data_IF_022482400104
#
_entry.id   IF_022482400104
#
_cell.length_a   1.000
_cell.length_b   1.000
_cell.length_c   1.000
_cell.angle_alpha   90.00
_cell.angle_beta   90.00
_cell.angle_gamma   90.00
#
_symmetry.space_group_name_H-M   'P 1'
#
loop_
_entity.id
_entity.type
_entity.pdbx_description
1 polymer ?
#
# COMPACT_ATOMS: atom_id res chain seq x y z
N UNK A 1 7.02 25.49 9.62
CA UNK A 1 5.74 26.27 7.79
C UNK A 1 6.81 26.10 6.24
N UNK A 2 6.63 25.37 5.29
CA UNK A 2 7.36 25.35 3.63
C UNK A 2 6.92 26.78 3.47
N UNK A 3 7.90 27.45 3.20
CA UNK A 3 7.69 28.41 1.93
C UNK A 3 8.90 28.55 0.87
N UNK A 4 8.96 29.87 0.28
CA UNK A 4 9.96 30.29 -0.71
C UNK A 4 9.84 29.85 -1.92
N UNK A 5 11.20 28.91 -2.52
CA UNK A 5 10.91 28.32 -3.27
C UNK A 5 10.58 26.33 -3.83
N UNK A 6 10.59 26.01 -2.19
CA UNK A 6 10.03 24.60 -1.85
C UNK A 6 8.31 24.77 -1.99
N UNK A 7 7.66 26.20 -1.59
CA UNK A 7 6.37 26.19 -1.49
C UNK A 7 5.59 26.27 -3.14
N UNK A 8 6.78 26.84 -3.79
CA UNK A 8 6.48 27.34 -5.70
C UNK A 8 6.93 25.83 -5.94
N UNK A 9 7.88 25.00 -5.86
CA UNK A 9 7.98 23.70 -6.33
C UNK A 9 6.91 22.63 -5.74
N UNK A 10 6.15 22.93 -4.64
CA UNK A 10 4.69 21.78 -4.42
C UNK A 10 4.05 22.43 -5.15
N UNK A 11 3.51 23.98 -5.46
CA UNK A 11 2.20 24.08 -6.20
C UNK A 11 2.77 23.58 -7.89
N UNK A 12 3.88 23.83 -8.68
CA UNK A 12 4.05 23.60 -9.79
C UNK A 12 4.34 22.01 -9.93
N UNK A 13 4.81 21.23 -9.04
CA UNK A 13 5.23 19.97 -9.54
C UNK A 13 4.67 18.63 -8.99
N UNK A 14 3.85 19.16 -7.96
CA UNK A 14 2.84 18.34 -7.22
C UNK A 14 1.68 18.43 -7.82
N UNK A 15 0.30 17.42 -7.21
CA UNK A 15 -0.55 17.33 -7.36
C UNK A 15 -1.37 17.90 -5.97
N UNK A 16 -2.55 18.57 -5.41
CA UNK A 16 -2.68 19.09 -4.80
C UNK A 16 -2.52 18.51 -3.37
N UNK A 17 -3.22 17.09 -3.60
CA UNK A 17 -3.01 16.35 -2.51
C UNK A 17 -1.84 16.16 -1.98
N UNK A 18 -0.89 15.81 -2.33
CA UNK A 18 0.69 15.52 -1.67
C UNK A 18 1.07 16.82 -0.93
N UNK A 19 0.11 17.91 -1.19
CA UNK A 19 0.71 19.26 -0.49
C UNK A 19 -0.23 18.75 0.81
N UNK A 20 -1.65 18.67 0.79
CA UNK A 20 -2.20 18.42 1.51
C UNK A 20 -2.22 17.35 2.79
N UNK A 21 -1.23 16.19 2.37
CA UNK A 21 -0.30 15.20 3.53
C UNK A 21 0.26 16.06 4.25
N UNK A 22 0.83 16.86 3.56
CA UNK A 22 2.02 17.74 4.19
C UNK A 22 1.84 18.87 5.03
N UNK A 23 0.33 19.22 4.97
CA UNK A 23 -0.29 20.02 5.80
C UNK A 23 -1.12 20.21 7.19
N UNK A 24 -1.17 21.01 7.94
CA UNK A 24 -1.78 20.82 8.96
C UNK A 24 -2.30 22.66 8.71
N UNK A 25 -3.95 22.73 9.41
CA UNK A 25 -4.45 24.12 9.62
C UNK A 25 -4.40 24.74 8.13
N UNK A 26 -4.45 24.14 7.28
CA UNK A 26 -3.91 25.24 5.66
C UNK A 26 -2.77 24.95 5.31
N UNK A 27 -1.88 25.27 6.49
CA UNK A 27 -0.42 25.26 5.91
C UNK A 27 0.58 24.08 5.93
N UNK A 28 1.08 23.76 4.86
CA UNK A 28 2.34 22.70 4.60
C UNK A 28 3.58 23.27 5.63
N UNK A 29 3.81 21.63 6.35
CA UNK A 29 4.89 21.43 7.35
C UNK A 29 5.99 20.66 6.69
N UNK A 30 5.75 19.24 5.73
CA UNK A 30 6.42 19.04 5.22
C UNK A 30 6.47 18.94 3.65
N UNK A 31 7.11 18.51 2.95
CA UNK A 31 7.49 18.22 1.52
C UNK A 31 7.67 16.90 1.13
N UNK A 32 7.16 16.14 0.58
CA UNK A 32 7.28 14.89 -0.10
C UNK A 32 8.10 14.44 -0.62
N UNK A 33 8.79 13.64 0.06
CA UNK A 33 10.28 13.10 -0.64
C UNK A 33 10.16 11.90 -1.74
N UNK A 34 9.83 10.94 -1.02
CA UNK A 34 9.43 10.01 -2.13
C UNK A 34 7.72 8.99 -1.68
N UNK A 35 7.67 8.23 -2.65
CA UNK A 35 5.92 7.82 -2.68
C UNK A 35 6.11 5.85 -3.40
N UNK A 36 5.51 5.80 -2.55
CA UNK A 36 4.76 4.29 -3.27
C UNK A 36 3.47 4.32 -3.45
N UNK A 37 2.93 3.45 -4.34
CA UNK A 37 1.48 2.40 -5.01
C UNK A 37 1.67 1.30 -3.74
N UNK A 38 0.22 1.33 -2.86
CA UNK A 38 0.37 0.41 -2.19
C UNK A 38 -0.69 -1.03 -2.82
N UNK A 39 -1.39 -0.57 -3.47
CA UNK A 39 -2.71 -1.82 -4.49
C UNK A 39 -1.85 -1.85 -5.19
N UNK A 40 -0.72 -3.03 -4.54
CA UNK A 40 -0.21 -4.22 -5.62
C UNK A 40 -0.75 -5.66 -5.41
N UNK A 41 -1.09 -6.19 -6.57
CA UNK A 41 -1.02 -7.94 -6.10
C UNK A 41 0.54 -8.73 -7.03
N UNK A 42 1.39 -8.94 -6.19
CA UNK A 42 2.30 -9.62 -6.99
C UNK A 42 1.86 -11.00 -7.61
N UNK A 43 2.22 -11.68 -8.69
CA UNK A 43 2.53 -12.56 -9.07
C UNK A 43 3.25 -13.29 -9.85
N UNK A 44 3.07 -14.29 -10.29
CA UNK A 44 3.79 -14.94 -11.64
C UNK A 44 3.64 -14.80 -12.85
N UNK A 45 4.22 -13.85 -13.78
CA UNK A 45 3.02 -14.17 -15.53
C UNK A 45 3.19 -15.40 -15.91
N UNK A 46 4.67 -16.18 -15.03
CA UNK A 46 4.85 -17.59 -16.23
C UNK A 46 3.63 -18.68 -15.63
N UNK A 47 3.89 -18.42 -14.32
CA UNK A 47 2.50 -19.45 -13.76
C UNK A 47 1.19 -19.02 -14.20
N UNK A 48 0.80 -17.57 -14.52
CA UNK A 48 -0.83 -17.60 -14.87
C UNK A 48 -0.67 -17.85 -16.39
N UNK A 49 -0.16 -18.12 -17.26
CA UNK A 49 0.19 -18.63 -18.64
C UNK A 49 0.24 -20.26 -18.97
N UNK A 50 0.97 -20.14 -18.08
CA UNK A 50 1.16 -22.03 -17.71
C UNK A 50 -0.10 -22.45 -17.05
N UNK A 51 -0.86 -21.76 -16.46
CA UNK A 51 -2.16 -22.29 -15.34
C UNK A 51 -3.62 -22.00 -16.97
N UNK A 52 -3.38 -20.63 -17.55
CA UNK A 52 -4.67 -20.20 -18.33
C UNK A 52 -5.37 -18.88 -17.36
N UNK A 53 -4.26 -18.53 -16.02
CA UNK A 53 -4.91 -17.76 -15.77
C UNK A 53 -5.06 -16.43 -16.11
N UNK A 54 -6.11 -15.70 -15.82
CA UNK A 54 -6.12 -14.27 -16.65
C UNK A 54 -6.25 -13.08 -14.66
N UNK A 55 -5.16 -12.03 -15.53
CA UNK A 55 -5.47 -10.96 -14.59
C UNK A 55 -6.67 -10.33 -14.32
N UNK A 56 -7.37 -10.80 -12.48
CA UNK A 56 -9.16 -10.11 -12.63
C UNK A 56 -8.37 -8.66 -12.68
N UNK A 57 -9.60 -8.03 -13.23
CA UNK A 57 -10.25 -6.77 -13.37
C UNK A 57 -11.20 -5.96 -12.32
N UNK A 58 -12.10 -7.24 -11.43
CA UNK A 58 -13.06 -7.10 -10.40
C UNK A 58 -12.92 -8.02 -9.02
N UNK A 59 -12.66 -7.43 -7.59
CA UNK A 59 -12.87 -8.55 -6.81
C UNK A 59 -13.55 -9.66 -6.94
N UNK A 60 -14.60 -9.63 -7.64
CA UNK A 60 -15.13 -10.71 -7.89
C UNK A 60 -14.74 -11.89 -8.66
N UNK A 61 -13.78 -11.25 -9.78
CA UNK A 61 -12.63 -11.81 -10.41
C UNK A 61 -11.95 -12.69 -10.02
N UNK A 62 -11.46 -11.80 -8.83
CA UNK A 62 -10.23 -12.30 -8.02
C UNK A 62 -10.36 -13.20 -6.82
N UNK A 63 -11.55 -13.16 -6.60
CA UNK A 63 -12.06 -14.25 -5.76
C UNK A 63 -12.42 -15.23 -6.43
N UNK A 64 -13.12 -15.31 -7.97
CA UNK A 64 -12.80 -16.44 -8.36
C UNK A 64 -11.69 -17.21 -8.82
N UNK A 65 -10.58 -16.34 -8.87
CA UNK A 65 -9.14 -16.42 -9.36
C UNK A 65 -8.44 -17.57 -8.09
N UNK A 66 -8.94 -16.66 -6.99
CA UNK A 66 -8.19 -17.40 -6.18
C UNK A 66 -9.28 -18.74 -5.48
N UNK A 67 -10.50 -19.37 -6.02
CA UNK A 67 -10.79 -20.11 -5.61
C UNK A 67 -10.15 -21.53 -7.10
N UNK A 68 -10.40 -20.89 -8.28
CA UNK A 68 -9.33 -21.80 -9.44
C UNK A 68 -8.49 -21.85 -8.78
N UNK A 69 -7.48 -21.37 -8.18
CA UNK A 69 -5.98 -21.81 -8.05
C UNK A 69 -6.04 -22.97 -7.12
N UNK A 70 -6.84 -22.25 -5.90
CA UNK A 70 -7.28 -23.45 -4.66
C UNK A 70 -7.41 -24.93 -5.36
N UNK A 71 -8.15 -24.84 -6.09
CA UNK A 71 -8.65 -26.59 -6.83
C UNK A 71 -7.98 -26.90 -7.98
N UNK A 72 -7.18 -25.88 -8.47
CA UNK A 72 -5.93 -26.46 -9.67
C UNK A 72 -4.75 -26.61 -9.02
N UNK A 73 -4.32 -26.30 -7.22
CA UNK A 73 -3.36 -26.74 -6.87
C UNK A 73 -3.67 -27.32 -5.09
N UNK A 74 -3.63 -28.01 -5.02
CA UNK A 74 -3.80 -29.33 -3.97
C UNK A 74 -2.73 -28.87 -2.89
N UNK A 75 -1.60 -28.96 -3.27
CA UNK A 75 -0.60 -28.55 -2.36
C UNK A 75 -0.03 -27.11 -2.15
N UNK A 76 -0.94 -26.56 -2.47
CA UNK A 76 -0.21 -24.59 -2.46
C UNK A 76 -1.38 -23.93 -2.20
N UNK A 77 -1.47 -22.80 -1.26
CA UNK A 77 -1.68 -21.31 -1.34
C UNK A 77 -2.05 -20.48 -2.23
N UNK A 78 -3.35 -20.11 -3.05
CA UNK A 78 -3.31 -18.75 -3.55
C UNK A 78 -2.93 -17.83 -2.99
N UNK A 79 -2.52 -17.60 -1.87
CA UNK A 79 -2.17 -16.07 -1.46
C UNK A 79 -0.97 -16.80 -0.45
N UNK A 80 -0.19 -15.39 -0.39
CA UNK A 80 1.31 -15.47 0.61
C UNK A 80 0.73 -14.05 1.23
N UNK A 81 0.89 -13.85 2.66
CA UNK A 81 1.11 -12.95 3.41
C UNK A 81 1.86 -13.04 4.56
N UNK A 82 2.12 -11.70 5.29
CA UNK A 82 3.04 -11.91 6.49
C UNK A 82 3.29 -10.15 6.88
N UNK A 83 2.54 -10.26 7.87
CA UNK A 83 2.71 -9.03 8.97
C UNK A 83 3.91 -8.56 9.82
N UNK A 84 4.66 -9.41 9.90
CA UNK A 84 6.14 -9.11 10.84
C UNK A 84 6.64 -8.52 9.90
N UNK A 85 7.38 -7.12 11.05
CA UNK A 85 7.75 -6.02 10.27
C UNK A 85 8.79 -4.89 11.54
N UNK A 86 9.07 -6.15 12.45
CA UNK A 86 9.80 -5.33 13.92
C UNK A 86 8.68 -4.41 14.52
N UNK A 87 8.77 -3.14 14.79
CA UNK A 87 8.56 -2.35 15.52
C UNK A 87 7.20 -2.22 14.66
N UNK A 88 7.39 -2.31 13.81
CA UNK A 88 6.30 -1.88 12.24
C UNK A 88 5.27 -3.37 12.43
N UNK A 89 5.03 -4.49 12.73
CA UNK A 89 4.42 -5.53 12.52
C UNK A 89 2.82 -5.05 12.58
N UNK A 90 2.14 -5.10 12.01
CA UNK A 90 0.49 -4.90 11.96
C UNK A 90 0.47 -4.12 10.28
N UNK A 91 1.49 -3.40 10.07
CA UNK A 91 0.95 -2.35 9.09
C UNK A 91 0.74 -2.94 7.90
N UNK A 92 1.14 -4.05 7.19
CA UNK A 92 0.58 -4.92 6.22
C UNK A 92 -0.88 -5.18 6.27
N UNK A 93 -1.45 -5.45 7.36
CA UNK A 93 -2.87 -5.48 7.89
C UNK A 93 -3.52 -4.35 7.51
N UNK A 94 -3.06 -3.35 7.76
CA UNK A 94 -3.87 -2.43 8.16
C UNK A 94 -3.80 -1.48 6.30
N UNK A 95 -3.45 -1.70 5.60
CA UNK A 95 -3.28 -1.70 4.12
C UNK A 95 -3.92 -2.42 3.66
N UNK A 96 -4.18 -3.18 4.26
CA UNK A 96 -5.49 -4.59 3.35
C UNK A 96 -7.03 -3.48 3.82
N UNK A 97 -7.18 -3.33 4.81
CA UNK A 97 -8.01 -2.61 5.66
C UNK A 97 -8.56 -1.27 4.70
N UNK A 98 -7.44 -0.49 4.68
CA UNK A 98 -7.53 0.72 3.82
C UNK A 98 -7.60 0.50 2.38
N UNK A 99 -6.96 -0.51 1.72
CA UNK A 99 -7.67 -0.92 0.32
C UNK A 99 -9.21 -1.40 0.14
N UNK A 100 -9.25 -2.33 0.99
CA UNK A 100 -10.84 -2.78 1.37
C UNK A 100 -12.09 -1.80 1.55
N UNK A 101 -11.38 -0.80 2.67
CA UNK A 101 -12.17 0.73 2.45
C UNK A 101 -12.50 1.52 1.62
N UNK A 102 -11.23 2.06 0.77
CA UNK A 102 -11.34 2.11 -0.48
C UNK A 102 -12.04 1.63 -1.50
N UNK A 103 -12.26 0.14 -1.90
CA UNK A 103 -12.82 -0.15 -2.86
C UNK A 103 -14.32 -0.48 -2.31
N UNK A 104 -14.70 -0.59 -1.36
CA UNK A 104 -16.35 -0.75 -0.62
C UNK A 104 -16.74 0.42 -0.30
N UNK A 105 -16.26 1.29 0.57
CA UNK A 105 -17.29 2.67 0.88
C UNK A 105 -17.39 3.73 -0.31
N UNK A 106 -15.94 3.79 -0.63
CA UNK A 106 -15.17 4.75 -1.68
C UNK A 106 -14.49 5.72 -1.00
N UNK A 107 -13.95 6.78 -1.87
CA UNK A 107 -12.81 7.77 -1.28
C UNK A 107 -13.76 8.34 -0.18
N UNK A 108 -14.56 8.94 -0.04
CA UNK A 108 -15.38 10.47 1.01
C UNK A 108 -15.55 9.35 1.88
N UNK A 109 -15.99 8.29 1.67
CA UNK A 109 -16.13 7.56 3.25
C UNK A 109 -14.44 7.02 3.95
N UNK A 110 -13.78 6.89 3.12
CA UNK A 110 -12.25 6.23 3.61
C UNK A 110 -11.66 7.82 3.99
N UNK A 111 -12.19 9.48 3.60
CA UNK A 111 -11.75 10.58 4.10
C UNK A 111 -12.34 10.59 5.98
N UNK A 112 -13.28 10.32 5.42
CA UNK A 112 -14.77 10.46 6.71
C UNK A 112 -13.84 9.55 7.99
N UNK A 113 -13.43 8.63 7.67
CA UNK A 113 -12.64 7.76 8.35
C UNK A 113 -11.36 8.20 9.06
N UNK A 114 -10.57 8.39 8.25
CA UNK A 114 -9.18 9.09 8.41
C UNK A 114 -9.27 10.20 9.77
N UNK A 115 -10.27 10.87 9.06
CA UNK A 115 -10.33 12.24 9.79
C UNK A 115 -11.71 12.42 11.43
N UNK A 116 -11.63 10.79 11.61
CA UNK A 116 -12.34 10.45 12.74
C UNK A 116 -14.15 11.16 12.23
N UNK A 117 -14.72 11.31 11.32
CA UNK A 117 -15.90 11.70 11.18
C UNK A 117 -17.16 10.46 11.30
N UNK A 118 -16.86 9.38 10.87
CA UNK A 118 -17.16 8.29 11.27
C UNK A 118 -16.24 7.52 12.21
N UNK A 119 -16.86 6.45 13.24
CA UNK A 119 -16.46 6.17 14.12
C UNK A 119 -15.05 5.16 13.37
N UNK A 120 -14.23 4.62 14.08
CA UNK A 120 -13.13 3.49 13.60
C UNK A 120 -14.11 1.90 13.33
N UNK A 121 -14.75 1.85 14.58
CA UNK A 121 -15.74 0.65 13.82
C UNK A 121 -17.60 0.76 13.36
N UNK A 122 -17.18 1.93 12.31
CA UNK A 122 -18.48 2.14 11.31
C UNK A 122 -18.64 0.41 10.77
N UNK A 123 -19.91 0.75 10.58
CA UNK A 123 -20.18 -0.53 9.73
C UNK A 123 -20.13 -0.73 8.69
N UNK A 124 -19.16 0.86 7.54
CA UNK A 124 -18.64 0.27 6.43
C UNK A 124 -17.45 -0.38 6.63
N UNK A 125 -16.68 0.26 7.90
CA UNK A 125 -15.13 -0.30 7.86
C UNK A 125 -15.30 -1.66 8.20
N UNK A 126 -16.21 -2.07 9.09
CA UNK A 126 -16.59 -3.50 9.49
C UNK A 126 -16.41 -4.23 8.22
N UNK A 127 -17.33 -3.98 7.29
CA UNK A 127 -17.67 -4.77 5.96
C UNK A 127 -16.46 -4.74 5.40
N UNK A 128 -15.66 -3.80 5.25
CA UNK A 128 -14.39 -3.52 4.77
C UNK A 128 -13.24 -4.50 5.57
N UNK A 129 -13.32 -4.72 6.41
CA UNK A 129 -12.23 -5.84 7.27
C UNK A 129 -12.52 -6.61 7.24
N UNK A 130 -14.33 -7.82 7.16
CA UNK A 130 -14.81 -8.50 6.52
C UNK A 130 -14.07 -9.21 5.32
N UNK A 131 -14.39 -8.29 4.28
CA UNK A 131 -14.14 -8.57 3.21
C UNK A 131 -12.45 -8.78 3.21
N UNK A 132 -11.70 -8.39 3.75
CA UNK A 132 -10.19 -8.70 3.68
C UNK A 132 -10.15 -9.86 4.19
N UNK A 133 -11.29 -10.13 5.09
CA UNK A 133 -11.08 -11.16 6.42
C UNK A 133 -11.27 -12.55 5.14
N UNK A 134 -12.08 -12.75 4.23
CA UNK A 134 -12.56 -13.33 3.59
C UNK A 134 -11.23 -14.43 2.60
N UNK A 135 -10.32 -13.74 2.62
CA UNK A 135 -8.60 -13.84 1.78
C UNK A 135 -7.97 -14.16 3.23
N UNK A 136 -7.56 -13.48 4.07
CA UNK A 136 -6.54 -13.13 5.28
C UNK A 136 -6.93 -14.61 6.27
N UNK A 137 -8.41 -14.67 6.83
CA UNK A 137 -8.61 -15.53 7.87
C UNK A 137 -9.14 -17.00 7.27
N UNK A 138 -9.17 -17.25 5.73
CA UNK A 138 -9.07 -18.09 4.99
C UNK A 138 -8.01 -19.62 4.81
N UNK A 139 -8.24 -20.58 5.46
CA UNK A 139 -7.14 -21.24 5.79
C UNK A 139 -7.09 -22.05 4.93
N UNK A 140 -8.11 -22.17 3.38
CA UNK A 140 -7.88 -22.80 2.54
C UNK A 140 -6.91 -21.57 1.36
N UNK A 141 -6.83 -20.49 1.33
CA UNK A 141 -6.84 -19.36 0.64
C UNK A 141 -5.19 -18.68 1.09
N UNK A 142 -4.83 -18.97 2.31
CA UNK A 142 -3.12 -18.49 2.69
C UNK A 142 -3.01 -19.45 3.71
N UNK A 143 -1.48 -19.50 3.46
CA UNK A 143 -0.60 -19.20 3.60
C UNK A 143 0.37 -20.25 3.15
N UNK A 144 0.71 -20.01 2.49
CA UNK A 144 1.18 -20.99 1.05
C UNK A 144 2.64 -21.21 1.32
N UNK A 145 3.01 -22.35 2.24
CA UNK A 145 4.50 -22.68 2.45
C UNK A 145 4.50 -22.14 3.91
N UNK A 146 3.88 -21.17 4.63
CA UNK A 146 4.27 -20.63 5.84
C UNK A 146 3.42 -20.55 7.21
N UNK A 147 3.23 -21.91 6.84
CA UNK A 147 1.71 -22.22 8.12
C UNK A 147 0.41 -21.91 8.07
N UNK A 148 0.10 -21.89 8.74
CA UNK A 148 -1.28 -21.45 8.89
C UNK A 148 -1.66 -20.02 9.04
N UNK A 149 -2.92 -19.94 8.99
CA UNK A 149 -3.53 -18.45 9.32
C UNK A 149 -2.69 -17.82 10.37
N UNK A 150 -2.91 -18.12 11.14
CA UNK A 150 -2.50 -17.38 12.72
C UNK A 150 -0.73 -16.89 12.31
N UNK A 151 -0.23 -17.67 11.02
CA UNK A 151 1.34 -17.65 11.02
C UNK A 151 1.67 -16.10 10.30
N UNK A 152 0.47 -15.82 9.58
CA UNK A 152 1.11 -14.35 9.06
C UNK A 152 1.28 -13.44 10.22
N UNK A 153 0.92 -13.41 11.35
CA UNK A 153 1.15 -12.03 12.34
C UNK A 153 3.16 -12.47 12.99
N UNK A 154 3.48 -13.25 12.56
CA UNK A 154 4.94 -13.60 12.88
C UNK A 154 5.73 -14.14 11.68
N UNK A 155 4.93 -14.26 9.91
CA UNK A 155 5.31 -14.09 8.58
C UNK A 155 6.36 -12.67 8.78
N UNK A 156 7.73 -12.89 8.37
CA UNK A 156 8.18 -11.22 7.92
C UNK A 156 7.29 -10.97 6.30
N UNK A 157 6.95 -9.21 6.33
CA UNK A 157 6.66 -9.25 5.33
C UNK A 157 7.39 -9.18 4.07
N UNK A 158 8.66 -9.26 4.71
CA UNK A 158 9.83 -9.16 3.31
C UNK A 158 10.07 -10.66 2.39
N UNK A 159 9.67 -11.53 3.47
CA UNK A 159 9.66 -13.00 2.86
C UNK A 159 8.60 -13.59 2.42
N UNK A 160 7.36 -12.63 3.04
CA UNK A 160 5.93 -13.66 2.83
C UNK A 160 5.52 -13.76 1.27
N UNK A 161 6.17 -12.62 0.28
CA UNK A 161 5.29 -13.17 -1.24
C UNK A 161 6.49 -14.09 -2.20
N UNK A 162 7.90 -14.58 -1.43
CA UNK A 162 9.25 -15.31 -1.81
C UNK A 162 8.36 -16.85 -2.35
N UNK A 163 7.85 -17.29 -1.58
CA UNK A 163 7.10 -18.32 -2.46
C UNK A 163 6.18 -18.21 -3.45
N UNK A 164 5.90 -17.00 -4.27
CA UNK A 164 5.49 -17.22 -5.60
C UNK A 164 6.30 -18.17 -6.47
N UNK A 165 7.41 -17.46 -6.41
CA UNK A 165 8.48 -18.51 -7.20
C UNK A 165 8.99 -19.61 -7.21
N UNK A 166 8.45 -20.44 -6.38
CA UNK A 166 8.43 -22.00 -6.41
C UNK A 166 7.12 -22.09 -6.48
N UNK A 167 6.01 -21.62 -6.53
CA UNK A 167 4.74 -21.86 -6.75
C UNK A 167 3.60 -22.44 -5.50
N UNK A 168 4.33 -22.26 -4.36
CA UNK A 168 4.02 -22.41 -2.99
C UNK A 168 2.74 -21.76 -2.62
N UNK A 169 2.61 -20.11 -3.38
CA UNK A 169 1.54 -19.44 -3.28
C UNK A 169 1.52 -19.02 -4.56
N UNK A 170 0.63 -18.10 -5.20
CA UNK A 170 0.21 -17.42 -6.20
C UNK A 170 0.26 -15.79 -6.30
N UNK A 171 0.19 -15.14 -5.36
CA UNK A 171 -0.85 -14.22 -5.16
C UNK A 171 0.07 -13.35 -3.77
N UNK A 172 0.71 -12.11 -3.53
CA UNK A 172 0.53 -11.74 -2.94
C UNK A 172 0.41 -10.21 -2.55
N UNK A 173 -0.56 -9.29 -1.64
CA UNK A 173 -0.58 -7.90 -1.90
C UNK A 173 0.33 -7.20 -1.01
N UNK A 174 1.15 -6.15 -1.97
CA UNK A 174 1.99 -5.55 -1.38
C UNK A 174 2.20 -4.49 -2.15
N UNK A 175 2.74 -3.38 -1.40
CA UNK A 175 3.62 -2.41 -2.02
C UNK A 175 4.94 -2.09 -3.44
N UNK A 176 4.45 -1.39 -4.29
CA UNK A 176 5.54 -0.49 -5.10
C UNK A 176 6.78 -1.34 -4.94
N UNK A 177 7.06 -0.42 -3.67
CA UNK A 177 8.61 -1.11 -2.88
C UNK A 177 9.06 -2.22 -2.71
N UNK A 178 7.96 -3.50 -2.94
CA UNK A 178 8.30 -4.36 -2.41
C UNK A 178 9.56 -5.30 -3.21
N UNK A 179 9.56 -5.12 -4.80
CA UNK A 179 9.87 -5.42 -5.92
C UNK A 179 11.72 -5.30 -4.94
N UNK A 180 12.07 -4.89 -3.84
CA UNK A 180 13.13 -4.65 -3.04
C UNK A 180 13.79 -5.86 -2.49
N UNK A 181 12.58 -6.69 -2.69
CA UNK A 181 12.71 -8.30 -2.09
C UNK A 181 12.94 -9.78 -2.51
N UNK A 182 12.66 -9.01 -4.00
CA UNK A 182 12.35 -10.23 -4.32
C UNK A 182 14.63 -10.80 -5.10
N UNK A 183 14.79 -11.70 -4.93
CA UNK A 183 16.17 -12.33 -5.39
C UNK A 183 16.85 -11.48 -6.38
N UNK A 184 17.95 -11.41 -6.52
CA UNK A 184 18.84 -10.06 -7.59
C UNK A 184 18.46 -10.56 -9.15
N UNK A 185 18.20 -12.18 -9.32
CA UNK A 185 18.10 -12.52 -10.78
C UNK A 185 16.85 -12.86 -11.52
N UNK A 186 16.00 -12.56 -10.36
CA UNK A 186 14.11 -12.40 -10.80
C UNK A 186 14.18 -11.16 -11.88
N UNK A 187 13.65 -11.79 -12.98
CA UNK A 187 13.27 -11.02 -14.19
C UNK A 187 12.23 -10.44 -13.38
N UNK A 188 11.77 -8.86 -12.90
CA UNK A 188 10.19 -8.61 -13.07
C UNK A 188 10.00 -7.58 -14.02
N UNK A 189 9.14 -8.30 -14.76
CA UNK A 189 8.24 -7.90 -16.10
C UNK A 189 7.15 -8.28 -16.65
N UNK A 190 6.31 -8.10 -17.35
CA UNK A 190 5.35 -8.97 -17.83
C UNK A 190 5.46 -10.07 -18.41
N UNK A 191 6.28 -10.34 -19.01
CA UNK A 191 6.82 -11.37 -19.32
C UNK A 191 7.77 -12.09 -18.62
N UNK A 192 8.26 -11.51 -17.46
CA UNK A 192 9.13 -12.29 -16.63
C UNK A 192 8.92 -13.35 -15.53
N UNK A 193 9.55 -12.96 -14.77
CA UNK A 193 9.41 -14.44 -13.40
C UNK A 193 8.06 -13.98 -12.49
N UNK A 194 8.27 -12.16 -12.08
CA UNK A 194 7.17 -11.87 -11.01
C UNK A 194 6.79 -10.34 -12.12
N UNK A 195 5.76 -9.79 -11.73
CA UNK A 195 4.98 -9.04 -12.04
C UNK A 195 4.42 -8.58 -10.90
N UNK A 196 3.36 -7.29 -11.38
CA UNK A 196 1.86 -7.37 -10.36
C UNK A 196 1.52 -6.40 -10.94
N UNK A 197 -0.45 -6.51 -10.60
CA UNK A 197 -1.38 -5.56 -10.98
C UNK A 197 -2.02 -4.80 -10.16
N UNK A 198 -2.84 -4.26 -10.59
CA UNK A 198 -3.50 -3.42 -9.73
C UNK A 198 -4.38 -4.15 -8.69
N UNK A 199 -4.53 -4.02 -7.19
CA UNK A 199 -5.74 -4.39 -6.79
C UNK A 199 -6.65 -4.33 -7.46
N UNK A 200 -7.95 -4.65 -7.83
CA UNK A 200 -9.44 -4.74 -8.43
C UNK A 200 -9.89 -4.50 -7.60
N UNK A 201 -10.80 -3.59 -8.04
CA UNK A 201 -11.88 -2.50 -6.64
C UNK A 201 -13.44 -3.46 -7.29
N UNK A 202 -14.85 -3.03 -7.13
CA UNK A 202 -15.57 -3.82 -7.25
C UNK A 202 -16.01 -3.43 -8.64
N UNK A 203 -15.38 -2.75 -9.49
CA UNK A 203 -15.85 -2.34 -11.07
C UNK A 203 -14.49 -2.32 -11.93
N UNK A 204 -14.44 -2.75 -12.62
CA UNK A 204 -13.35 -2.17 -13.54
C UNK A 204 -13.15 -0.36 -13.86
N UNK A 205 -14.14 0.11 -13.89
CA UNK A 205 -13.85 2.04 -13.82
C UNK A 205 -14.15 2.10 -12.30
N UNK A 206 -13.85 1.66 -11.51
CA UNK A 206 -13.63 2.29 -9.76
C UNK A 206 -12.16 1.61 -9.21
N UNK A 207 -11.41 1.86 -9.88
CA UNK A 207 -9.87 1.06 -9.26
C UNK A 207 -8.71 2.56 -8.40
N UNK A 208 -9.86 2.84 -7.20
CA UNK A 208 -8.95 3.93 -6.07
C UNK A 208 -7.83 3.01 -6.07
N UNK A 209 -6.91 3.76 -5.40
CA UNK A 209 -5.06 3.17 -5.39
C UNK A 209 -4.68 3.92 -3.88
N UNK A 210 -4.51 3.03 -2.83
CA UNK A 210 -4.05 3.28 -1.81
C UNK A 210 -2.24 4.51 -2.14
N UNK A 211 -1.75 5.06 -1.41
CA UNK A 211 -0.47 5.07 -1.78
C UNK A 211 0.16 5.92 -0.35
N UNK A 212 1.44 5.84 -0.60
CA UNK A 212 2.34 6.00 0.86
C UNK A 212 3.76 7.09 0.65
N UNK A 213 4.38 7.07 1.58
CA UNK A 213 5.57 8.00 0.76
C UNK A 213 6.06 8.55 2.23
N UNK A 214 7.34 8.99 2.07
CA UNK A 214 8.35 9.71 2.95
C UNK A 214 7.75 11.10 2.68
N UNK A 215 7.77 11.86 4.32
CA UNK A 215 7.66 13.37 4.04
C UNK A 215 8.85 14.32 5.26
N UNK A 216 9.60 15.01 4.38
CA UNK A 216 10.40 15.74 5.53
C UNK A 216 10.35 17.25 5.96
N UNK A 217 10.02 17.29 7.31
CA UNK A 217 9.90 18.60 7.96
C UNK A 217 11.10 19.11 8.73
N UNK A 218 10.90 20.85 8.26
CA UNK A 218 11.65 21.45 8.81
C UNK A 218 11.73 21.96 10.16
N UNK A 219 12.61 21.40 11.02
CA UNK A 219 12.47 22.33 12.44
C UNK A 219 13.47 23.43 12.53
N UNK A 220 13.86 23.83 11.64
CA UNK A 220 14.40 25.55 12.15
C UNK A 220 14.04 26.08 10.23
N UNK A 221 14.41 27.61 10.26
CA UNK A 221 14.31 28.36 9.21
C UNK A 221 15.59 28.69 8.40
N UNK A 222 16.62 27.78 9.21
CA UNK A 222 18.25 28.62 8.77
C UNK A 222 18.35 28.44 6.94
N UNK A 223 18.65 29.38 6.24
CA UNK A 223 18.84 29.43 4.90
C UNK A 223 19.06 28.12 4.12
N UNK A 224 20.00 27.52 4.86
CA UNK A 224 20.83 26.04 4.36
C UNK A 224 19.49 24.90 4.40
N UNK A 225 19.13 25.06 5.20
CA UNK A 225 17.55 23.93 5.47
C UNK A 225 16.26 23.95 4.59
N UNK A 226 16.27 25.66 4.34
CA UNK A 226 15.05 25.93 3.26
C UNK A 226 15.96 25.71 2.00
N UNK A 227 16.76 26.11 1.53
CA UNK A 227 17.61 25.01 0.16
C UNK A 227 16.86 24.07 0.31
N UNK A 228 18.19 23.35 1.16
CA UNK A 228 17.38 21.78 1.14
C UNK A 228 16.21 21.76 0.79
N UNK A 229 15.26 21.93 1.74
CA UNK A 229 13.66 21.36 1.27
C UNK A 229 13.38 22.04 -0.15
N UNK A 230 13.80 23.43 -0.10
CA UNK A 230 13.38 23.44 -2.09
C UNK A 230 14.21 22.50 -3.09
N UNK A 231 15.48 21.94 -2.79
CA UNK A 231 16.16 21.09 -3.52
C UNK A 231 15.51 19.49 -3.54
N UNK A 232 14.97 18.97 -2.24
CA UNK A 232 14.02 18.01 -2.20
C UNK A 232 13.03 17.92 -2.68
N UNK A 233 12.23 19.10 -3.67
CA UNK A 233 11.14 19.47 -3.85
C UNK A 233 10.99 19.44 -5.67
N UNK A 234 12.22 20.02 -5.78
CA UNK A 234 12.66 19.49 -7.16
C UNK A 234 12.85 18.93 -8.20
N UNK A 235 12.60 18.79 -9.85
CA UNK A 235 12.78 17.99 -10.66
C UNK A 235 13.95 17.52 -10.62
N UNK A 236 15.18 17.93 -10.36
CA UNK A 236 16.62 17.32 -10.30
C UNK A 236 16.99 16.62 -9.07
N UNK A 237 16.53 16.62 -7.88
CA UNK A 237 16.52 15.92 -6.80
C UNK A 237 15.37 14.32 -7.35
N UNK A 238 14.52 14.50 -7.79
CA UNK A 238 13.30 13.74 -8.29
C UNK A 238 14.36 12.67 -8.83
N UNK A 239 14.52 13.39 -10.00
CA UNK A 239 15.18 12.44 -11.49
C UNK A 239 16.75 11.95 -10.81
N UNK A 240 17.72 12.35 -10.09
CA UNK A 240 18.91 11.64 -10.33
C UNK A 240 18.87 11.11 -8.79
N UNK A 241 17.76 10.85 -8.00
CA UNK A 241 17.59 10.20 -6.86
C UNK A 241 16.73 8.62 -7.42
N UNK A 242 15.79 8.56 -8.26
CA UNK A 242 15.61 7.56 -9.05
C UNK A 242 16.59 6.91 -9.60
N UNK A 243 17.31 7.89 -10.28
CA UNK A 243 18.68 7.23 -11.19
C UNK A 243 19.70 6.15 -10.54
N UNK A 244 19.99 6.80 -9.13
CA UNK A 244 20.92 6.52 -8.33
C UNK A 244 19.81 5.49 -7.65
N UNK A 245 19.07 5.37 -7.18
CA UNK A 245 18.60 3.81 -6.43
C UNK A 245 18.18 2.94 -7.08
N UNK A 246 17.75 3.23 -8.99
CA UNK A 246 17.55 2.23 -9.68
C UNK A 246 16.41 1.55 -9.70
N UNK A 247 15.63 1.46 -8.83
CA UNK A 247 14.38 0.87 -9.03
C UNK A 247 14.00 0.86 -7.00
N UNK A 248 12.32 0.28 -7.33
CA UNK A 248 12.05 0.57 -5.87
C UNK A 248 11.60 1.99 -5.17
N UNK A 249 12.45 2.79 -5.98
CA UNK A 249 11.72 4.24 -5.00
C UNK A 249 10.93 5.47 -6.23
N UNK A 250 10.11 6.06 -5.99
CA UNK A 250 9.23 6.76 -7.21
C UNK A 250 8.81 7.72 -6.49
N UNK A 251 8.84 9.40 -6.72
CA UNK A 251 8.39 10.52 -6.66
C UNK A 251 7.23 10.97 -7.14
N UNK A 252 6.58 11.39 -6.06
CA UNK A 252 5.30 12.11 -6.85
C UNK A 252 5.34 13.33 -7.70
N UNK A 253 6.74 13.63 -8.12
CA UNK A 253 6.97 15.19 -8.80
C UNK A 253 6.48 14.98 -10.47
N UNK A 254 5.32 15.61 -10.86
CA UNK A 254 5.05 15.13 -12.28
C UNK A 254 6.15 15.84 -13.15
N UNK A 255 7.06 16.42 -12.73
CA UNK A 255 8.39 16.90 -13.61
C UNK A 255 9.50 15.86 -13.77
N UNK A 256 9.65 14.66 -12.80
CA UNK A 256 10.14 13.36 -12.55
C UNK A 256 10.21 12.51 -14.38
N UNK A 257 11.28 12.47 -14.85
CA UNK A 257 11.55 11.78 -16.54
C UNK A 257 10.94 10.53 -16.31
N UNK A 258 10.38 9.85 -16.70
CA UNK A 258 9.65 8.38 -17.02
C UNK A 258 11.05 7.47 -17.14
N UNK A 259 11.74 7.74 -18.29
CA UNK A 259 12.64 7.34 -18.97
C UNK A 259 13.98 7.09 -17.83
N UNK A 260 13.93 7.63 -16.76
CA UNK A 260 15.11 6.92 -15.85
C UNK A 260 14.73 6.16 -15.19
N UNK A 261 13.59 5.36 -15.16
CA UNK A 261 13.26 4.20 -14.78
C UNK A 261 13.89 2.50 -15.07
N UNK A 262 14.21 2.12 -14.40
CA UNK A 262 14.61 0.73 -15.21
C UNK A 262 13.34 -0.44 -14.69
N UNK A 263 12.91 -0.19 -13.89
CA UNK A 263 11.85 -1.23 -13.45
C UNK A 263 10.64 -0.74 -14.23
N UNK A 264 9.62 -1.77 -14.60
CA UNK A 264 8.11 -1.56 -15.28
C UNK A 264 7.36 -1.52 -13.95
N UNK A 265 7.61 -1.91 -12.70
CA UNK A 265 6.64 -1.27 -11.65
C UNK A 265 6.83 0.08 -11.07
N UNK A 266 7.89 0.46 -10.88
CA UNK A 266 8.70 2.35 -10.91
C UNK A 266 7.81 2.99 -11.59
N UNK A 267 7.21 2.76 -13.19
CA UNK A 267 7.15 3.61 -14.15
C UNK A 267 5.78 3.33 -13.88
N UNK A 268 5.14 2.21 -13.41
CA UNK A 268 3.18 2.01 -13.50
C UNK A 268 2.89 2.28 -12.25
N UNK A 269 4.10 2.70 -11.36
CA UNK A 269 3.62 3.54 -10.18
C UNK A 269 3.61 4.42 -10.37
N UNK A 270 4.63 5.29 -11.04
CA UNK A 270 4.63 6.52 -11.44
C UNK A 270 3.47 7.34 -12.22
N UNK A 271 3.06 6.27 -13.60
CA UNK A 271 1.99 6.63 -14.03
C UNK A 271 0.54 6.93 -13.27
N UNK A 272 0.36 6.18 -12.22
CA UNK A 272 -0.79 6.25 -11.04
C UNK A 272 -0.62 7.19 -10.36
N UNK A 273 0.50 7.61 -10.03
CA UNK A 273 0.59 9.05 -8.93
C UNK A 273 0.44 10.15 -9.57
N UNK A 274 0.64 10.80 -10.74
CA UNK A 274 0.65 11.28 -11.72
C UNK A 274 -0.47 11.74 -12.67
N UNK A 275 -0.91 10.16 -13.15
CA UNK A 275 -2.91 10.72 -13.59
C UNK A 275 -3.47 11.45 -12.68
N UNK A 276 -4.09 12.54 -13.16
CA UNK A 276 -5.14 13.40 -12.75
C UNK A 276 -6.25 12.14 -12.58
N UNK A 277 -6.51 11.56 -13.30
CA UNK A 277 -7.87 10.78 -13.29
C UNK A 277 -7.90 9.77 -12.26
N UNK A 278 -6.88 9.46 -12.14
CA UNK A 278 -6.48 8.42 -10.94
C UNK A 278 -6.92 8.76 -9.51
N UNK A 279 -7.99 7.91 -9.07
CA UNK A 279 -8.42 8.63 -7.57
C UNK A 279 -7.48 7.79 -6.70
N UNK A 280 -6.10 8.61 -5.69
CA UNK A 280 -5.51 8.37 -4.83
C UNK A 280 -5.93 8.70 -3.76
N UNK A 281 -5.58 7.59 -2.39
CA UNK A 281 -5.80 8.11 -1.23
C UNK A 281 -4.38 7.80 -0.21
N UNK A 282 -4.11 8.46 0.65
CA UNK A 282 -2.87 8.21 1.52
C UNK A 282 -3.04 7.71 2.26
N UNK A 283 -2.27 6.95 3.08
CA UNK A 283 -2.10 5.47 4.22
C UNK A 283 -3.10 6.33 5.11
N UNK A 284 -3.91 5.69 5.54
CA UNK A 284 -5.11 5.99 6.64
C UNK A 284 -3.92 5.81 8.01
N UNK A 285 -3.30 5.11 8.46
CA UNK A 285 -2.37 4.70 9.55
C UNK A 285 -1.26 5.89 9.80
N UNK A 286 -1.06 6.35 8.54
CA UNK A 286 -0.12 7.51 8.55
C UNK A 286 -0.72 8.85 9.31
N UNK A 287 -2.34 8.81 8.76
CA UNK A 287 -2.68 10.33 8.81
C UNK A 287 -3.38 10.28 10.37
N UNK A 288 -3.46 9.04 10.65
CA UNK A 288 -4.43 9.37 12.40
C UNK A 288 -3.59 9.69 13.28
N UNK A 289 -3.71 9.77 14.36
CA UNK A 289 -3.20 10.12 15.94
C UNK A 289 -2.46 9.67 15.96
N UNK A 290 -0.57 9.17 16.34
CA UNK A 290 -0.14 8.28 16.21
C UNK A 290 -0.51 7.29 17.19
N UNK A 291 -0.98 7.37 18.46
CA UNK A 291 -1.07 6.70 19.49
C UNK A 291 -2.62 5.38 18.65
N UNK A 292 -3.10 6.06 17.46
CA UNK A 292 -3.87 5.26 16.46
C UNK A 292 -3.35 4.17 15.62
N UNK A 293 -2.68 5.29 14.84
CA UNK A 293 -2.17 4.65 13.42
C UNK A 293 -1.23 3.67 13.79
N UNK A 294 0.24 4.39 14.51
CA UNK A 294 1.16 3.26 13.93
C UNK A 294 1.52 2.70 15.70
N UNK A 295 -0.10 2.88 16.68
CA UNK A 295 -0.65 2.06 17.70
C UNK A 295 -1.34 1.26 17.40
N UNK A 296 -2.50 1.14 17.95
CA UNK A 296 -3.67 0.52 18.12
C UNK A 296 -4.41 -0.48 17.11
N UNK A 297 -3.92 0.37 15.93
CA UNK A 297 -4.74 -0.26 14.38
C UNK A 297 -3.88 -0.97 13.84
N UNK A 298 -1.81 -0.78 14.16
CA UNK A 298 -1.09 -2.20 14.02
C UNK A 298 -1.40 -3.24 14.84
N UNK A 299 -1.64 -2.75 16.35
CA UNK A 299 -1.59 -4.23 17.40
C UNK A 299 -2.80 -4.84 17.15
N UNK A 300 -3.93 -4.21 16.64
CA UNK A 300 -4.96 -4.48 16.38
C UNK A 300 -5.20 -5.49 15.54
N UNK A 301 -4.94 -4.97 13.85
CA UNK A 301 -5.15 -5.65 13.21
C UNK A 301 -3.92 -7.09 13.10
N UNK A 302 -2.79 -7.14 14.26
CA UNK A 302 -2.32 -8.07 14.54
C UNK A 302 -2.79 -9.65 15.37
N UNK A 303 -3.78 -8.71 16.21
CA UNK A 303 -4.26 -9.45 17.53
C UNK A 303 -5.66 -10.03 16.23
N UNK A 304 -6.19 -9.10 15.45
CA UNK A 304 -7.33 -9.77 14.72
C UNK A 304 -7.23 -11.01 13.95
N UNK A 305 -5.73 -11.39 13.35
CA UNK A 305 -5.05 -12.35 12.76
C UNK A 305 -5.09 -13.59 14.25
N UNK A 306 -3.70 -13.29 15.27
CA UNK A 306 -3.30 -13.87 15.98
C UNK A 306 -4.03 -14.34 16.96
N UNK A 307 -5.07 -14.23 17.41
CA UNK A 307 -6.40 -14.49 18.04
C UNK A 307 -7.63 -14.42 17.70
N UNK A 308 -7.45 -14.42 16.60
CA UNK A 308 -8.54 -14.95 15.54
C UNK A 308 -10.31 -14.02 16.05
N UNK A 309 -10.41 -12.60 16.53
CA UNK A 309 -10.96 -11.69 16.94
C UNK A 309 -12.18 -11.84 15.77
N UNK A 310 -13.21 -11.14 15.91
CA UNK A 310 -13.93 -11.24 15.52
C UNK A 310 -13.66 -9.44 14.68
N UNK A 311 -14.27 -8.85 13.34
CA UNK A 311 -13.71 -7.62 12.97
C UNK A 311 -14.55 -6.38 13.67
N UNK A 312 -15.63 -6.88 14.61
CA UNK A 312 -16.28 -5.43 14.91
C UNK A 312 -15.50 -5.58 16.68
N UNK A 313 -15.32 -6.83 17.00
CA UNK A 313 -14.37 -6.43 18.09
C UNK A 313 -13.09 -5.80 18.01
N UNK A 314 -12.44 -5.83 17.27
CA UNK A 314 -11.22 -5.18 17.25
C UNK A 314 -10.81 -4.01 16.67
N UNK A 315 -12.17 -3.58 15.52
CA UNK A 315 -12.75 -2.74 15.62
C UNK A 315 -12.86 -1.20 16.53
N UNK A 316 -13.67 -1.78 17.62
CA UNK A 316 -14.06 -1.29 18.39
C UNK A 316 -13.08 -0.93 19.80
N UNK A 317 -12.39 -2.14 19.72
CA UNK A 317 -11.14 -1.48 20.60
C UNK A 317 -9.88 -0.32 20.30
N UNK A 318 -9.72 -0.60 18.84
CA UNK A 318 -9.21 0.84 18.52
C UNK A 318 -9.76 2.23 18.30
N UNK A 319 -11.19 1.91 18.52
CA UNK A 319 -12.35 3.04 18.41
C UNK A 319 -11.54 3.76 19.55
N UNK A 320 -12.01 3.19 21.04
CA UNK A 320 -11.96 2.83 22.59
C UNK A 320 -10.65 3.69 22.97
N UNK A 321 -9.23 3.44 21.75
CA UNK A 321 -8.42 4.20 21.89
C UNK A 321 -7.86 5.55 21.20
N UNK A 322 -8.95 5.72 20.72
CA UNK A 322 -8.93 7.21 20.25
C UNK A 322 -8.88 8.29 21.17
N UNK A 323 -8.11 9.46 20.68
CA UNK A 323 -7.67 10.36 21.66
C UNK A 323 -8.94 11.13 22.01
N UNK A 324 -9.49 11.12 23.46
CA UNK A 324 -10.95 12.00 23.46
C UNK A 324 -10.20 13.85 23.60
N UNK A 325 -10.86 14.38 22.44
CA UNK A 325 -10.52 15.67 22.58
C UNK A 325 -11.09 16.67 23.62
#
# INVERSE_FOLDING_TARGET
EVQGQALANLDANYRSNWKEYGSFDGKAYAVPVGASVKSFVWYSPRAFMENGYQVPRTWEELITLTQRITEGHPGAKPWCAGLQASNGTGWPATDWLEDMMLHTAGPEKYDMWVSHQIPFNDPHVVTALDQAGEVLKNETFVNGGLGSVKSIATTSFKAAGLPILDKTCFLHRQASFYQINWPAETKIAEDGDIFAFRLPGKTDSEQPVLVGGEFAAAFNAREEVLAFQAYLTSPEFSNTKARVTGHGWISANKNLDPSVFSSPIDRLSYELLTDDSTVVRFDASDQMPGAVGTGTFWTGMTDWISLDKSSLDVLTEIENSWPKS
#
